data_IF_991332604008
#
_entry.id   IF_991332604008
#
_cell.length_a   1.000
_cell.length_b   1.000
_cell.length_c   1.000
_cell.angle_alpha   90.00
_cell.angle_beta   90.00
_cell.angle_gamma   90.00
#
_symmetry.space_group_name_H-M   'P 1'
#
loop_
_entity.id
_entity.type
_entity.pdbx_description
1 polymer ?
#
# COMPACT_ATOMS: atom_id res chain seq x y z
N UNK A 1 22.08 -3.34 10.84
CA UNK A 1 20.80 -4.52 10.82
C UNK A 1 20.62 -5.82 9.72
N UNK A 2 21.59 -5.39 8.60
CA UNK A 2 21.43 -6.13 7.69
C UNK A 2 20.30 -6.41 6.72
N UNK A 3 19.31 -5.52 6.59
CA UNK A 3 18.29 -5.73 5.94
C UNK A 3 16.94 -5.93 7.21
N UNK A 4 15.77 -5.91 5.86
CA UNK A 4 14.37 -5.77 6.47
C UNK A 4 13.83 -7.94 5.55
N UNK A 5 13.58 -8.52 6.49
CA UNK A 5 13.44 -9.85 6.02
C UNK A 5 11.59 -9.71 5.79
N UNK A 6 10.81 -9.75 6.81
CA UNK A 6 9.51 -9.28 6.11
C UNK A 6 8.84 -7.95 6.06
N UNK A 7 8.49 -7.01 5.45
CA UNK A 7 8.33 -5.60 5.14
C UNK A 7 6.40 -6.48 5.62
N UNK A 8 5.71 -6.01 6.67
CA UNK A 8 4.40 -6.05 6.75
C UNK A 8 3.43 -4.73 6.61
N UNK A 9 2.36 -4.87 6.07
CA UNK A 9 1.78 -3.33 5.78
C UNK A 9 0.53 -3.39 5.10
N UNK A 10 -0.19 -2.19 5.26
CA UNK A 10 -1.85 -1.76 4.53
C UNK A 10 -1.15 -1.06 3.50
N UNK A 11 -2.59 -0.23 2.81
CA UNK A 11 -2.63 0.59 1.69
C UNK A 11 -3.53 1.48 2.09
N UNK A 12 -3.13 2.34 1.80
CA UNK A 12 -4.07 3.93 1.90
C UNK A 12 -5.12 3.72 0.60
N UNK A 13 -6.49 4.55 0.95
CA UNK A 13 -7.34 4.45 0.01
C UNK A 13 -6.66 5.20 -1.58
N UNK A 14 -5.63 6.09 -1.18
CA UNK A 14 -5.41 7.17 -2.46
C UNK A 14 -3.62 5.99 -3.14
N UNK A 15 -3.39 4.31 -2.69
CA UNK A 15 -2.25 3.54 -2.90
C UNK A 15 -1.28 3.63 -1.94
N UNK A 16 -0.83 4.55 -1.40
CA UNK A 16 0.39 4.89 -0.82
C UNK A 16 0.51 3.48 -0.08
N UNK A 17 1.85 3.42 -0.11
CA UNK A 17 2.50 2.22 1.09
C UNK A 17 3.49 2.83 1.99
N UNK A 18 3.29 2.71 3.34
CA UNK A 18 3.98 3.50 4.58
C UNK A 18 2.87 5.00 4.26
N UNK A 19 4.33 5.95 4.63
CA UNK A 19 3.47 7.08 4.65
C UNK A 19 4.28 7.84 3.34
N UNK A 20 4.71 7.00 1.89
CA UNK A 20 5.22 7.32 1.05
C UNK A 20 3.82 8.06 -0.24
N UNK A 21 3.14 9.02 0.17
CA UNK A 21 1.79 9.82 -0.55
C UNK A 21 2.13 9.53 -2.17
N UNK A 22 0.97 10.22 -2.78
CA UNK A 22 1.33 10.09 -4.32
C UNK A 22 2.77 10.97 -4.79
N UNK A 23 3.15 10.84 -5.91
CA UNK A 23 4.43 11.17 -6.35
C UNK A 23 5.24 11.21 -5.52
N UNK A 24 5.56 10.51 -4.32
CA UNK A 24 6.77 10.08 -4.11
C UNK A 24 7.98 8.95 -4.74
N UNK A 25 9.24 8.82 -5.09
CA UNK A 25 9.92 8.24 -6.10
C UNK A 25 9.81 6.92 -5.35
N UNK A 26 10.01 6.00 -6.24
CA UNK A 26 9.67 4.76 -6.00
C UNK A 26 11.12 4.13 -5.75
N UNK A 27 12.70 4.86 -5.51
CA UNK A 27 13.61 4.71 -5.12
C UNK A 27 13.24 5.13 -3.56
N UNK A 28 12.66 5.96 -2.98
CA UNK A 28 13.06 6.65 -1.89
C UNK A 28 13.58 5.40 -0.91
N UNK A 29 14.30 6.42 -0.16
CA UNK A 29 14.84 5.75 1.77
C UNK A 29 13.69 6.24 2.84
N UNK A 30 14.25 5.97 3.58
CA UNK A 30 13.71 5.96 4.84
C UNK A 30 13.88 7.57 4.91
N UNK A 31 13.04 8.60 5.54
CA UNK A 31 13.14 10.07 5.77
C UNK A 31 11.71 10.53 6.26
N UNK A 32 11.79 11.42 6.43
CA UNK A 32 10.47 12.37 7.11
C UNK A 32 9.23 12.87 5.93
N UNK A 33 8.39 13.08 5.97
CA UNK A 33 7.13 13.24 5.24
C UNK A 33 6.78 14.27 5.29
N UNK A 34 5.80 14.87 4.52
CA UNK A 34 4.86 16.15 4.71
C UNK A 34 3.36 14.56 5.11
N UNK A 35 2.65 15.30 5.84
CA UNK A 35 1.39 13.92 5.28
C UNK A 35 0.18 15.17 4.55
N UNK A 36 0.03 14.34 3.42
CA UNK A 36 -1.40 14.54 3.12
C UNK A 36 -2.97 15.41 3.84
N UNK A 37 -3.91 16.17 3.75
CA UNK A 37 -4.97 16.65 4.29
C UNK A 37 -5.15 15.21 4.27
N UNK A 38 -6.08 14.34 3.74
CA UNK A 38 -6.86 13.14 3.49
C UNK A 38 -6.05 12.04 4.51
N UNK A 39 -4.58 11.76 4.75
CA UNK A 39 -4.13 10.98 5.70
C UNK A 39 -3.85 11.58 7.19
N UNK A 40 -4.14 13.16 7.46
CA UNK A 40 -4.10 13.70 8.49
C UNK A 40 -5.75 13.35 9.14
N UNK A 41 -6.61 13.21 8.20
CA UNK A 41 -7.87 13.45 8.46
C UNK A 41 -8.34 11.19 8.66
N UNK A 42 -7.93 11.22 7.86
CA UNK A 42 -7.70 9.60 8.54
C UNK A 42 -7.14 8.95 9.14
N UNK A 43 -6.14 9.66 10.45
CA UNK A 43 -5.51 9.57 11.34
C UNK A 43 -6.02 10.20 12.43
N UNK A 44 -7.07 11.12 12.63
CA UNK A 44 -7.89 11.83 12.84
C UNK A 44 -8.22 10.32 14.46
N UNK A 45 -8.97 10.01 13.84
CA UNK A 45 -9.12 8.61 14.72
C UNK A 45 -8.59 8.20 16.06
N UNK A 46 -7.16 8.20 15.76
CA UNK A 46 -6.08 7.73 16.99
C UNK A 46 -5.89 8.80 17.57
N UNK A 47 -6.50 10.53 17.56
CA UNK A 47 -6.15 11.65 18.41
C UNK A 47 -7.44 12.22 18.63
N UNK A 48 -8.19 11.18 19.24
CA UNK A 48 -9.55 12.44 19.52
C UNK A 48 -10.21 12.21 18.33
N UNK A 49 -10.57 11.82 17.44
CA UNK A 49 -11.12 12.53 16.09
C UNK A 49 -11.06 14.20 15.63
N UNK A 50 -9.23 14.42 16.39
CA UNK A 50 -9.11 16.05 15.99
C UNK A 50 -8.24 16.47 15.55
N UNK A 51 -8.48 16.56 13.96
CA UNK A 51 -7.12 16.69 13.00
C UNK A 51 -6.41 17.75 13.49
N UNK A 52 -6.10 18.79 14.25
CA UNK A 52 -5.18 19.76 14.93
C UNK A 52 -4.20 18.84 16.07
N UNK A 53 -4.45 18.01 16.83
CA UNK A 53 -3.43 17.01 17.30
C UNK A 53 -3.12 16.08 16.58
N UNK A 54 -3.33 15.60 15.32
CA UNK A 54 -2.49 14.92 14.41
C UNK A 54 -0.95 15.35 13.85
N UNK A 55 0.40 15.12 13.95
CA UNK A 55 1.15 15.25 13.27
C UNK A 55 1.03 15.36 11.75
N UNK A 56 1.58 16.45 11.73
CA UNK A 56 1.67 16.57 10.14
C UNK A 56 3.03 16.53 9.23
N UNK A 57 3.45 15.23 10.00
CA UNK A 57 4.96 15.06 9.43
C UNK A 57 4.98 13.55 9.92
N UNK A 58 5.81 12.81 9.40
CA UNK A 58 5.98 11.47 9.78
C UNK A 58 7.49 10.63 9.48
N UNK A 59 7.66 10.60 9.88
CA UNK A 59 8.99 9.33 9.81
C UNK A 59 8.67 7.98 8.80
N UNK A 60 8.92 7.96 7.80
CA UNK A 60 8.87 6.65 6.75
C UNK A 60 9.91 5.61 6.27
N UNK A 61 9.48 4.64 5.90
CA UNK A 61 10.96 3.61 5.27
C UNK A 61 9.97 4.29 3.61
N UNK A 62 10.77 4.71 3.13
CA UNK A 62 10.82 4.91 1.49
C UNK A 62 10.59 3.67 0.42
N UNK A 63 9.92 3.77 -0.30
CA UNK A 63 9.27 2.73 -1.53
C UNK A 63 10.47 2.07 -1.82
N UNK A 64 11.27 2.65 -1.81
CA UNK A 64 12.85 2.08 -2.13
C UNK A 64 13.38 0.93 -1.06
N UNK A 65 13.24 1.20 0.28
CA UNK A 65 13.52 0.47 1.75
C UNK A 65 12.69 -0.54 1.84
N UNK A 66 11.26 -0.47 1.06
CA UNK A 66 10.35 -1.39 1.20
C UNK A 66 10.88 -2.36 0.66
N UNK A 67 10.94 -2.22 -0.93
CA UNK A 67 11.47 -2.90 -1.96
C UNK A 67 12.84 -3.92 -1.74
N UNK A 68 13.91 -3.01 -0.88
CA UNK A 68 14.55 -4.24 -0.82
C UNK A 68 14.49 -4.87 0.42
N UNK A 69 13.39 -5.19 1.17
CA UNK A 69 13.13 -6.08 1.56
C UNK A 69 12.84 -7.72 0.93
N UNK A 70 13.12 -8.77 1.53
CA UNK A 70 13.17 -10.23 1.07
C UNK A 70 12.02 -10.22 0.73
N UNK A 71 10.76 -10.07 1.77
CA UNK A 71 9.18 -10.56 1.06
C UNK A 71 8.79 -9.19 1.73
N UNK A 72 7.42 -8.98 0.87
CA UNK A 72 6.61 -7.77 1.27
C UNK A 72 4.84 -8.82 1.47
N UNK A 73 4.48 -8.28 2.20
CA UNK A 73 3.16 -8.67 2.57
C UNK A 73 2.16 -7.51 2.98
N UNK A 74 1.58 -7.33 1.76
CA UNK A 74 0.05 -6.29 1.98
C UNK A 74 -1.10 -6.81 2.41
N UNK A 75 -1.80 -6.52 3.04
CA UNK A 75 -2.95 -6.61 3.90
C UNK A 75 -4.08 -5.42 3.27
N UNK A 76 -4.92 -5.53 2.66
CA UNK A 76 -6.06 -4.92 2.02
C UNK A 76 -7.22 -5.66 2.15
N UNK A 77 -7.91 -4.69 3.08
CA UNK A 77 -9.28 -5.04 3.31
C UNK A 77 -10.17 -3.53 3.20
N UNK A 78 -11.74 -4.35 2.62
CA UNK A 78 -12.65 -3.47 2.37
C UNK A 78 -12.77 -2.52 1.08
N UNK A 79 -13.79 -2.28 0.89
CA UNK A 79 -14.13 -1.81 -0.47
C UNK A 79 -13.59 -0.19 -0.54
N UNK A 80 -13.78 0.59 0.64
CA UNK A 80 -12.43 1.83 0.25
C UNK A 80 -11.21 1.60 -0.23
N UNK A 81 -10.30 0.24 -0.03
CA UNK A 81 -9.58 0.03 -0.86
C UNK A 81 -9.53 -1.01 -2.29
N UNK A 82 -10.67 -0.75 -2.51
CA UNK A 82 -10.58 -1.12 -4.21
C UNK A 82 -10.11 -0.90 -4.99
N UNK A 83 -10.46 0.56 -5.01
CA UNK A 83 -9.30 0.99 -6.18
C UNK A 83 -7.83 1.25 -6.23
N UNK A 84 -7.47 1.59 -4.83
CA UNK A 84 -5.97 1.14 -4.77
C UNK A 84 -5.35 -0.58 -4.91
N UNK A 85 -6.21 -1.33 -4.45
CA UNK A 85 -6.26 -2.81 -5.08
C UNK A 85 -5.81 -2.91 -6.99
N UNK A 86 -6.43 -2.42 -7.47
CA UNK A 86 -6.97 -2.29 -8.87
C UNK A 86 -5.73 -1.77 -9.32
N UNK A 87 -5.34 -0.30 -8.84
CA UNK A 87 -4.12 0.10 -9.35
C UNK A 87 -2.58 -0.71 -8.99
N UNK A 88 -3.09 -1.46 -7.65
CA UNK A 88 -1.55 -2.48 -7.78
C UNK A 88 -1.22 -3.58 -7.91
N UNK A 89 -2.39 -3.96 -8.79
CA UNK A 89 -2.27 -5.23 -9.58
C UNK A 89 -2.44 -5.16 -11.20
N UNK A 90 -3.36 -4.26 -11.18
CA UNK A 90 -3.60 -4.05 -12.68
C UNK A 90 -3.31 -2.65 -13.65
N UNK A 91 -2.60 -1.97 -12.88
CA UNK A 91 -2.32 -0.84 -13.52
C UNK A 91 -0.92 -0.70 -13.80
N UNK A 92 -0.43 0.72 -14.72
CA UNK A 92 1.34 0.98 -14.53
C UNK A 92 1.83 0.44 -13.25
N UNK A 93 3.34 0.81 -13.25
CA UNK A 93 4.03 1.59 -12.33
C UNK A 93 4.28 2.62 -12.40
N UNK A 94 3.85 3.50 -10.93
CA UNK A 94 3.68 4.74 -10.81
C UNK A 94 3.93 5.33 -9.83
N UNK A 95 4.96 6.63 -9.39
CA UNK A 95 4.93 7.43 -8.22
C UNK A 95 3.38 7.91 -7.84
N UNK A 96 2.37 8.00 -8.60
CA UNK A 96 1.13 8.27 -8.01
C UNK A 96 0.27 7.42 -7.68
N UNK A 97 0.94 5.81 -7.81
CA UNK A 97 0.09 5.27 -6.93
C UNK A 97 1.73 4.11 -6.32
N UNK A 98 2.09 4.76 -5.13
CA UNK A 98 3.05 4.29 -4.90
C UNK A 98 3.30 2.61 -4.86
N UNK A 99 1.75 1.66 -4.21
CA UNK A 99 1.64 0.34 -3.66
C UNK A 99 1.83 -0.30 -5.53
N UNK A 100 1.83 0.32 -6.62
CA UNK A 100 2.15 0.47 -7.53
C UNK A 100 3.36 -0.27 -7.83
N UNK A 101 4.45 -0.04 -7.21
CA UNK A 101 6.39 -0.69 -6.98
C UNK A 101 6.39 -1.57 -6.98
N UNK A 102 5.00 -2.56 -5.95
CA UNK A 102 4.91 -4.01 -5.81
C UNK A 102 5.09 -4.78 -6.56
N UNK A 103 4.74 -4.54 -7.96
CA UNK A 103 4.97 -5.10 -8.80
C UNK A 103 6.44 -5.54 -9.84
N UNK A 104 7.64 -4.93 -9.06
CA UNK A 104 8.63 -4.85 -9.23
C UNK A 104 9.31 -6.33 -8.27
N UNK A 105 8.65 -6.26 -7.34
CA UNK A 105 9.16 -7.19 -5.93
C UNK A 105 9.04 -8.62 -6.46
N UNK A 106 9.95 -9.45 -6.25
CA UNK A 106 9.90 -10.89 -6.34
C UNK A 106 9.40 -11.75 -6.15
N UNK A 107 8.74 -11.05 -4.21
CA UNK A 107 8.42 -11.81 -3.55
C UNK A 107 7.47 -10.79 -2.58
N UNK A 108 6.13 -10.04 -3.53
CA UNK A 108 5.23 -9.28 -3.06
C UNK A 108 4.28 -10.50 -3.12
N UNK A 109 3.49 -10.24 -1.97
CA UNK A 109 2.31 -10.74 -1.72
C UNK A 109 0.95 -9.68 -1.25
N UNK A 110 -0.26 -10.30 -1.78
CA UNK A 110 -1.08 -9.01 -1.03
C UNK A 110 -2.53 -9.79 -1.00
N UNK A 111 -2.82 -9.98 -0.04
CA UNK A 111 -3.88 -10.58 1.02
C UNK A 111 -5.06 -9.57 1.04
N UNK A 112 -6.07 -9.76 0.39
CA UNK A 112 -7.18 -9.35 0.35
C UNK A 112 -8.57 -10.31 0.83
N UNK A 113 -9.55 -9.09 1.37
CA UNK A 113 -10.79 -9.66 1.51
C UNK A 113 -11.33 -9.59 -0.03
N UNK A 114 -12.95 -9.82 -0.28
CA UNK A 114 -13.61 -9.66 -1.35
C UNK A 114 -14.08 -8.41 -1.49
N UNK A 115 -14.74 -7.54 -0.81
CA UNK A 115 -14.81 -6.56 -0.76
C UNK A 115 -13.79 -4.95 -1.27
N UNK A 116 -12.63 -6.15 -1.27
CA UNK A 116 -11.06 -4.82 -1.45
C UNK A 116 -11.28 -5.31 -3.37
N UNK A 117 -11.61 -6.60 -3.60
CA UNK A 117 -11.10 -6.85 -5.15
C UNK A 117 -12.67 -6.19 -6.41
N UNK A 118 -13.50 -5.45 -5.61
CA UNK A 118 -14.67 -4.83 -6.08
C UNK A 118 -14.60 -3.92 -7.69
N UNK A 119 -13.52 -3.42 -7.73
CA UNK A 119 -12.62 -2.40 -9.05
C UNK A 119 -11.73 -2.89 -9.92
N UNK A 120 -11.66 -4.47 -9.37
CA UNK A 120 -10.48 -4.93 -10.46
C UNK A 120 -11.51 -5.64 -11.78
N UNK A 121 -11.10 -6.26 -12.45
CA UNK A 121 -11.63 -6.86 -13.43
C UNK A 121 -11.99 -8.12 -13.22
N UNK A 122 -13.14 -8.31 -14.01
CA UNK A 122 -13.43 -9.88 -13.94
C UNK A 122 -13.02 -11.09 -13.87
N UNK A 123 -11.96 -10.39 -15.09
CA UNK A 123 -10.95 -11.67 -15.60
C UNK A 123 -9.73 -11.80 -14.60
N UNK A 124 -8.88 -10.69 -14.18
CA UNK A 124 -8.08 -10.60 -12.97
C UNK A 124 -8.80 -10.97 -11.86
N UNK A 125 -9.87 -10.90 -11.07
CA UNK A 125 -10.11 -11.48 -10.20
C UNK A 125 -10.61 -13.43 -9.99
N UNK A 126 -11.04 -13.79 -11.42
CA UNK A 126 -11.14 -14.88 -11.41
C UNK A 126 -10.31 -15.91 -12.01
N UNK A 127 -8.78 -15.18 -12.56
CA UNK A 127 -7.57 -15.80 -12.51
C UNK A 127 -7.08 -15.60 -11.39
N UNK A 128 -6.44 -15.23 -10.51
CA UNK A 128 -6.04 -14.81 -8.98
C UNK A 128 -7.21 -15.84 -7.94
N UNK A 129 -8.40 -16.00 -8.00
CA UNK A 129 -9.28 -17.00 -7.75
C UNK A 129 -8.58 -18.70 -8.36
N UNK A 130 -8.60 -18.31 -9.21
CA UNK A 130 -8.10 -20.28 -9.73
C UNK A 130 -6.65 -20.52 -9.19
N UNK A 131 -5.65 -19.49 -9.57
CA UNK A 131 -4.02 -19.65 -9.38
C UNK A 131 -4.19 -20.03 -7.75
N UNK A 132 -4.75 -19.41 -6.96
CA UNK A 132 -4.48 -19.38 -5.88
C UNK A 132 -5.38 -20.45 -5.00
N UNK A 133 -6.00 -21.21 -5.61
CA UNK A 133 -7.67 -22.17 -4.63
C UNK A 133 -6.34 -22.73 -3.49
N UNK A 134 -5.18 -22.87 -3.71
CA UNK A 134 -4.53 -23.56 -2.61
C UNK A 134 -4.34 -22.81 -1.69
N UNK A 135 -4.60 -21.65 -1.31
CA UNK A 135 -3.96 -20.49 -0.48
C UNK A 135 -5.35 -20.01 0.44
N UNK A 136 -6.69 -19.83 -0.35
CA UNK A 136 -7.52 -19.80 0.20
C UNK A 136 -8.28 -20.51 1.23
#
# INVERSE_FOLDING_TARGET
>A
IGGIDLFMGGIGPDGHIAFNEPGSSLSSRTRIKTLTTDTIIANSRFFDNDVNKVPKTALTVGVGTVLSAKEVLIICNGHNKARALQHAGEGGITQMWTISALQMHQHGIIVCDEAATDELKVGTYKYFKDIEKANL
#
